data_IF_187537591892
#
_entry.id   IF_187537591892
#
_cell.length_a   1.000
_cell.length_b   1.000
_cell.length_c   1.000
_cell.angle_alpha   90.00
_cell.angle_beta   90.00
_cell.angle_gamma   90.00
#
_symmetry.space_group_name_H-M   'P 1'
#
loop_
_entity.id
_entity.type
_entity.pdbx_description
1 polymer ?
#
# COMPACT_ATOMS: atom_id res chain seq x y z
N UNK A 1 16.53 18.86 -0.93
CA UNK A 1 15.89 17.58 -0.54
C UNK A 1 14.47 16.99 -1.29
N UNK A 2 14.61 16.77 -2.41
CA UNK A 2 13.83 16.13 -3.21
C UNK A 2 12.72 15.41 -2.67
N UNK A 3 11.73 15.70 -1.93
CA UNK A 3 10.49 15.02 -1.73
C UNK A 3 10.07 14.39 -2.96
N UNK A 4 10.27 13.16 -2.98
CA UNK A 4 10.01 12.06 -4.29
C UNK A 4 8.85 11.53 -4.08
N UNK A 5 8.33 12.31 -5.15
CA UNK A 5 6.72 11.79 -4.86
C UNK A 5 6.54 10.66 -5.19
N UNK A 6 6.26 9.82 -4.11
CA UNK A 6 5.80 8.25 -4.52
C UNK A 6 5.38 8.05 -5.31
N UNK A 7 5.01 7.08 -6.29
CA UNK A 7 4.55 6.51 -7.54
C UNK A 7 3.53 5.96 -6.90
N UNK A 8 2.05 6.18 -7.14
CA UNK A 8 0.59 5.24 -6.99
C UNK A 8 0.20 4.96 -8.02
N UNK A 9 0.10 3.19 -8.07
CA UNK A 9 -0.37 2.47 -9.04
C UNK A 9 -2.13 1.88 -8.42
N UNK A 10 -2.84 1.99 -9.35
CA UNK A 10 -4.57 1.43 -9.27
C UNK A 10 -4.14 -0.43 -8.71
N UNK A 11 -5.32 -0.81 -8.63
CA UNK A 11 -5.60 -2.25 -9.03
C UNK A 11 -5.19 -3.34 -10.08
N UNK A 12 -5.51 -2.02 -11.18
CA UNK A 12 -5.32 -2.67 -12.55
C UNK A 12 -3.76 -3.00 -12.60
N UNK A 13 -3.42 -2.23 -12.60
CA UNK A 13 -1.34 -2.14 -12.32
C UNK A 13 -0.80 -3.21 -11.78
N UNK A 14 -1.06 -3.09 -10.51
CA UNK A 14 -0.80 -4.15 -9.91
C UNK A 14 -1.15 -5.65 -10.08
N UNK A 15 -2.47 -5.89 -10.55
CA UNK A 15 -3.11 -7.00 -10.92
C UNK A 15 -1.95 -7.32 -12.05
N UNK A 16 -1.74 -6.52 -12.70
CA UNK A 16 -0.48 -6.98 -13.92
C UNK A 16 0.79 -6.89 -13.88
N UNK A 17 1.41 -7.06 -12.79
CA UNK A 17 2.53 -6.99 -12.15
C UNK A 17 2.74 -8.41 -11.66
N UNK A 18 1.32 -8.57 -10.65
CA UNK A 18 1.19 -9.99 -10.05
C UNK A 18 0.89 -11.06 -10.90
N UNK A 19 0.23 -10.87 -11.85
CA UNK A 19 -0.68 -11.59 -13.43
C UNK A 19 -1.81 -12.16 -12.33
N UNK A 20 -2.35 -11.53 -11.69
CA UNK A 20 -4.23 -11.97 -11.15
C UNK A 20 -4.96 -10.97 -11.45
N UNK A 21 -6.04 -11.13 -11.57
CA UNK A 21 -7.07 -10.20 -11.17
C UNK A 21 -7.76 -9.09 -10.51
N UNK A 22 -7.74 -8.01 -10.86
CA UNK A 22 -7.73 -6.56 -9.93
C UNK A 22 -8.37 -6.96 -8.80
N UNK A 23 -9.68 -7.64 -8.89
CA UNK A 23 -10.49 -7.64 -7.40
C UNK A 23 -9.83 -8.84 -6.10
N UNK A 24 -8.80 -9.73 -6.84
CA UNK A 24 -8.07 -10.31 -6.26
C UNK A 24 -7.05 -9.26 -5.49
N UNK A 25 -6.20 -8.49 -5.90
CA UNK A 25 -5.74 -6.89 -5.61
C UNK A 25 -6.30 -6.73 -4.22
N UNK A 26 -7.94 -6.27 -4.39
CA UNK A 26 -8.73 -5.48 -3.68
C UNK A 26 -9.12 -6.12 -2.55
N UNK A 27 -9.11 -7.96 -2.62
CA UNK A 27 -9.00 -8.78 -1.90
C UNK A 27 -7.61 -8.91 -0.49
N UNK A 28 -6.76 -8.80 -1.12
CA UNK A 28 -5.61 -8.59 -0.90
C UNK A 28 -5.44 -7.04 0.53
N UNK A 29 -5.69 -6.20 -0.11
CA UNK A 29 -6.24 -4.89 0.40
C UNK A 29 -6.60 -4.90 1.49
N UNK A 30 -8.07 -5.42 1.10
CA UNK A 30 -9.30 -5.71 2.37
C UNK A 30 -8.84 -6.48 3.84
N UNK A 31 -7.77 -7.51 3.43
CA UNK A 31 -7.23 -8.46 4.03
C UNK A 31 -6.18 -8.39 4.89
N UNK A 32 -5.30 -6.55 4.61
CA UNK A 32 -4.59 -6.15 5.30
C UNK A 32 -2.97 -6.84 4.85
N UNK A 33 -3.25 -7.81 3.89
CA UNK A 33 -1.44 -8.24 2.78
C UNK A 33 -0.98 -7.64 2.34
N UNK A 34 -1.92 -6.35 1.49
CA UNK A 34 -1.03 -5.45 1.06
C UNK A 34 -1.55 -4.05 1.44
N UNK A 35 -0.76 -3.26 1.63
CA UNK A 35 -1.03 -1.75 1.98
C UNK A 35 -1.80 -1.13 0.90
N UNK A 36 -2.97 0.12 1.35
CA UNK A 36 -3.66 0.43 0.19
C UNK A 36 -3.69 2.00 0.66
N UNK A 37 -3.84 2.80 -0.28
CA UNK A 37 -4.34 4.42 0.37
C UNK A 37 -5.53 4.64 -0.66
N UNK A 38 -7.01 5.04 0.39
CA UNK A 38 -8.23 5.12 -0.07
C UNK A 38 -7.98 6.35 -0.68
N UNK A 39 -8.33 7.09 -1.58
CA UNK A 39 -8.96 8.26 -2.41
C UNK A 39 -9.82 8.66 -1.95
N UNK A 40 -10.67 10.07 -1.82
CA UNK A 40 -11.63 10.23 -1.32
C UNK A 40 -12.87 9.81 -1.83
N UNK A 41 -12.83 9.57 -3.41
CA UNK A 41 -13.62 8.53 -4.33
C UNK A 41 -14.10 6.70 -3.87
N UNK A 42 -12.87 6.85 -2.41
CA UNK A 42 -12.95 5.38 -2.08
C UNK A 42 -12.15 4.05 -3.17
N UNK A 43 -11.92 4.50 -4.27
CA UNK A 43 -10.33 3.83 -4.99
C UNK A 43 -9.15 3.92 -4.27
N UNK A 44 -8.81 2.24 -5.01
CA UNK A 44 -7.69 1.77 -3.67
C UNK A 44 -6.24 2.32 -4.56
N UNK A 45 -5.30 3.05 -3.94
CA UNK A 45 -4.14 2.90 -4.61
C UNK A 45 -3.09 2.53 -3.48
N UNK A 46 -1.84 1.44 -4.76
CA UNK A 46 -0.79 1.05 -3.72
C UNK A 46 0.52 1.83 -4.11
N UNK A 47 1.43 2.03 -3.28
CA UNK A 47 2.68 2.26 -3.11
C UNK A 47 3.62 1.58 -4.29
N UNK A 48 4.41 1.96 -5.27
CA UNK A 48 4.98 1.25 -6.60
C UNK A 48 6.56 0.67 -5.39
N UNK A 49 6.69 1.37 -4.80
CA UNK A 49 7.78 0.66 -3.92
C UNK A 49 8.11 -0.40 -3.17
N UNK A 50 6.69 -0.51 -2.72
CA UNK A 50 5.73 -1.79 -1.80
C UNK A 50 5.15 -2.68 -2.76
N UNK A 51 4.56 -3.06 -3.60
CA UNK A 51 4.54 -3.45 -4.74
C UNK A 51 5.87 -4.00 -5.38
N UNK A 52 6.85 -3.45 -5.17
CA UNK A 52 8.01 -3.89 -6.11
C UNK A 52 8.63 -4.66 -5.11
N UNK A 53 8.46 -4.21 -4.07
CA UNK A 53 9.32 -5.32 -2.48
C UNK A 53 8.34 -6.46 -2.50
N UNK A 54 7.24 -6.72 -2.74
CA UNK A 54 6.38 -8.10 -2.92
C UNK A 54 6.26 -8.64 -3.75
N UNK A 55 6.86 -8.06 -4.77
CA UNK A 55 7.18 -9.08 -6.13
C UNK A 55 8.79 -9.84 -5.85
N UNK A 56 9.91 -9.29 -5.44
CA UNK A 56 10.99 -9.63 -4.76
C UNK A 56 11.27 -10.73 -3.75
N UNK A 57 9.92 -10.88 -2.96
CA UNK A 57 9.45 -11.31 -1.79
C UNK A 57 9.71 -10.99 -0.57
N UNK A 58 10.08 -9.85 -0.52
CA UNK A 58 10.40 -9.15 0.31
C UNK A 58 8.97 -9.07 1.11
N UNK A 59 8.37 -9.93 2.16
CA UNK A 59 6.96 -9.92 2.56
C UNK A 59 6.45 -8.90 3.19
N UNK A 60 4.81 -8.82 3.33
CA UNK A 60 4.50 -8.06 3.69
C UNK A 60 4.89 -7.20 5.29
N UNK A 61 5.73 -6.08 5.03
CA UNK A 61 6.11 -5.45 6.40
C UNK A 61 5.22 -4.42 6.56
N UNK A 62 4.02 -4.25 7.64
CA UNK A 62 3.36 -3.20 7.88
C UNK A 62 4.51 -2.46 8.46
N UNK A 63 4.37 -0.96 7.50
CA UNK A 63 5.24 0.20 8.49
C UNK A 63 4.87 0.23 9.68
N UNK A 64 5.09 -0.04 10.48
CA UNK A 64 4.75 0.40 12.07
C UNK A 64 4.31 1.86 11.89
N UNK A 65 3.41 2.30 12.25
CA UNK A 65 3.01 3.61 12.17
C UNK A 65 3.63 3.91 13.06
N UNK A 66 4.99 4.62 13.93
CA UNK A 66 5.39 5.51 15.17
C UNK A 66 4.52 6.69 14.83
N UNK A 67 3.20 6.40 15.98
CA UNK A 67 2.55 7.28 16.45
C UNK A 67 3.42 7.58 18.00
N UNK A 68 4.64 8.46 17.84
CA UNK A 68 4.60 9.43 18.60
C UNK A 68 3.99 9.73 19.71
N UNK A 69 4.07 9.09 21.29
CA UNK A 69 3.08 9.57 22.70
C UNK A 69 2.46 10.98 22.36
N UNK A 70 1.35 11.42 21.76
CA UNK A 70 0.77 12.78 22.33
C UNK A 70 -0.44 11.72 23.48
N UNK A 71 0.41 11.56 24.22
CA UNK A 71 -0.53 11.50 25.74
C UNK A 71 0.30 11.87 26.89
N UNK A 72 0.24 13.71 26.64
CA UNK A 72 0.26 14.12 27.65
C UNK A 72 -0.70 14.39 28.79
N UNK A 73 -1.26 13.55 30.13
CA UNK A 73 -1.49 14.08 30.64
C UNK A 73 -1.13 14.86 31.41
N UNK A 74 -1.82 15.98 31.77
CA UNK A 74 -1.90 16.79 32.94
C UNK A 74 -3.47 17.21 32.82
#
# INVERSE_FOLDING_TARGET
MERSSERLLTPGEVATLFRVDPKTVTRWAAAGRISSIRTPGGHRRFRESEVHALLRGEGYRPQEVTQGPNGLAS
#
